data_IF_445280434524
#
_entry.id   IF_445280434524
#
_cell.length_a   1.000
_cell.length_b   1.000
_cell.length_c   1.000
_cell.angle_alpha   90.00
_cell.angle_beta   90.00
_cell.angle_gamma   90.00
#
_symmetry.space_group_name_H-M   'P 1'
#
loop_
_entity.id
_entity.type
_entity.pdbx_description
1 polymer ?
#
# COMPACT_ATOMS: atom_id res chain seq x y z
N UNK A 1 13.19 -14.16 28.88
CA UNK A 1 12.85 -12.68 28.32
C UNK A 1 11.59 -12.39 28.88
N UNK A 2 11.35 -11.29 29.95
CA UNK A 2 9.57 -11.44 30.46
C UNK A 2 8.82 -10.30 29.63
N UNK A 3 7.87 -10.34 29.70
CA UNK A 3 6.84 -9.70 28.66
C UNK A 3 6.93 -7.71 28.59
N UNK A 4 7.34 -7.72 29.98
CA UNK A 4 7.70 -6.35 30.15
C UNK A 4 9.18 -6.16 29.30
N UNK A 5 9.64 -7.00 29.80
CA UNK A 5 11.26 -6.50 28.74
C UNK A 5 10.80 -6.38 27.28
N UNK A 6 10.10 -7.31 26.87
CA UNK A 6 9.83 -7.16 25.87
C UNK A 6 9.11 -5.60 25.22
N UNK A 7 8.44 -5.32 26.12
CA UNK A 7 7.67 -4.40 25.33
C UNK A 7 8.47 -2.90 25.74
N UNK A 8 9.41 -2.77 27.12
CA UNK A 8 10.21 -1.87 27.10
C UNK A 8 11.27 -1.97 25.81
N UNK A 9 11.85 -2.84 25.07
CA UNK A 9 12.84 -3.34 23.76
C UNK A 9 12.20 -2.51 22.93
N UNK A 10 10.75 -3.07 22.37
CA UNK A 10 9.62 -2.39 21.64
C UNK A 10 9.97 -0.96 21.64
N UNK A 11 9.54 -0.49 22.72
CA UNK A 11 9.46 0.94 22.97
C UNK A 11 10.91 2.04 22.63
N UNK A 12 11.91 1.17 23.18
CA UNK A 12 13.47 2.25 22.78
C UNK A 12 13.40 1.77 21.60
N UNK A 13 13.38 0.96 20.99
CA UNK A 13 13.47 0.55 19.39
C UNK A 13 12.88 2.03 18.80
N UNK A 14 11.49 1.90 19.21
CA UNK A 14 10.52 3.24 18.50
C UNK A 14 11.49 4.47 18.74
N UNK A 15 11.33 4.86 19.87
CA UNK A 15 11.87 6.25 20.36
C UNK A 15 13.13 6.55 19.58
N UNK A 16 14.43 5.20 19.86
CA UNK A 16 15.60 5.43 19.65
C UNK A 16 15.38 5.62 17.52
N UNK A 17 14.53 4.94 17.32
CA UNK A 17 13.95 5.25 15.75
C UNK A 17 13.47 6.82 15.03
N UNK A 18 12.93 7.71 16.40
CA UNK A 18 12.29 8.75 15.88
C UNK A 18 13.72 9.45 16.23
N UNK A 19 14.28 9.60 17.38
CA UNK A 19 15.10 10.44 17.53
C UNK A 19 16.66 10.57 16.81
N UNK A 20 17.17 9.56 16.32
CA UNK A 20 18.31 9.19 16.02
C UNK A 20 18.02 9.93 13.80
N UNK A 21 16.96 8.94 13.43
CA UNK A 21 16.33 9.27 12.22
C UNK A 21 15.77 10.58 11.55
N UNK A 22 14.68 11.11 13.12
CA UNK A 22 13.70 12.05 12.29
C UNK A 22 14.14 13.29 13.17
N UNK A 23 14.58 13.50 14.37
CA UNK A 23 14.98 14.28 14.77
C UNK A 23 16.22 14.39 14.31
N UNK A 24 17.81 13.97 15.04
CA UNK A 24 19.15 14.00 14.57
C UNK A 24 19.51 14.36 12.99
N UNK A 25 18.90 12.99 12.38
CA UNK A 25 18.79 13.12 10.92
C UNK A 25 18.13 14.04 10.32
N UNK A 26 17.05 14.48 10.65
CA UNK A 26 16.65 15.49 9.50
C UNK A 26 17.16 17.29 10.07
N UNK A 27 17.99 17.84 11.13
CA UNK A 27 18.82 18.57 11.85
C UNK A 27 19.82 18.78 10.88
N UNK A 28 20.44 17.68 11.05
CA UNK A 28 21.75 17.20 9.86
C UNK A 28 21.58 17.92 8.39
N UNK A 29 20.77 18.25 8.00
CA UNK A 29 20.47 17.99 6.48
C UNK A 29 19.48 19.76 6.08
N UNK A 30 19.29 20.40 7.52
CA UNK A 30 18.63 21.63 7.36
C UNK A 30 19.69 22.39 6.78
N UNK A 31 19.30 23.07 5.16
CA UNK A 31 20.20 24.06 4.98
C UNK A 31 20.43 25.67 5.40
N UNK A 32 21.09 26.19 4.99
CA UNK A 32 21.33 27.69 5.55
C UNK A 32 20.10 28.61 5.39
N UNK A 33 19.29 28.29 4.08
CA UNK A 33 17.51 28.69 4.01
C UNK A 33 16.85 28.39 5.14
N UNK A 34 16.73 27.55 6.46
CA UNK A 34 16.51 26.67 7.19
C UNK A 34 15.38 25.80 6.40
N UNK A 35 15.30 25.61 5.55
CA UNK A 35 14.39 24.12 4.68
C UNK A 35 15.78 23.32 4.63
N UNK A 36 14.88 22.26 4.25
CA UNK A 36 15.28 20.91 3.87
C UNK A 36 14.99 20.56 2.76
N UNK A 37 16.17 20.33 1.96
CA UNK A 37 15.59 19.95 0.54
C UNK A 37 16.10 18.36 -0.13
N UNK A 38 15.07 17.68 -0.17
CA UNK A 38 14.89 16.29 -1.07
C UNK A 38 14.93 16.10 -2.49
N UNK A 39 15.87 15.05 -2.73
CA UNK A 39 15.99 14.52 -4.21
C UNK A 39 14.57 13.55 -4.50
N UNK A 40 13.98 14.30 -5.12
CA UNK A 40 13.17 12.83 -5.67
C UNK A 40 13.40 11.96 -6.92
N UNK A 41 13.58 10.54 -6.65
CA UNK A 41 14.28 10.28 -7.65
C UNK A 41 13.20 9.60 -8.52
N UNK A 42 12.76 9.54 -9.69
CA UNK A 42 11.90 8.95 -10.69
C UNK A 42 12.40 7.71 -11.31
N UNK A 43 13.68 7.16 -11.19
CA UNK A 43 13.71 6.07 -11.84
C UNK A 43 14.11 4.91 -11.08
N UNK A 44 14.08 5.20 -9.61
CA UNK A 44 14.71 3.94 -9.08
C UNK A 44 13.03 2.61 -8.87
N UNK A 45 12.31 3.30 -8.74
CA UNK A 45 11.24 2.31 -8.24
C UNK A 45 10.55 1.25 -9.42
N UNK A 46 10.93 0.28 -9.17
CA UNK A 46 10.33 -0.75 -10.84
C UNK A 46 8.33 -0.34 -10.43
N UNK A 47 7.96 0.00 -10.17
CA UNK A 47 6.11 0.43 -10.15
C UNK A 47 6.46 1.58 -10.85
N UNK A 48 7.46 2.61 -10.88
CA UNK A 48 6.98 4.21 -11.30
C UNK A 48 6.69 4.83 -10.37
N UNK A 49 6.84 4.65 -9.11
CA UNK A 49 6.48 5.47 -7.75
C UNK A 49 7.88 6.52 -7.61
N UNK A 50 7.69 8.14 -6.76
CA UNK A 50 8.78 8.78 -6.93
C UNK A 50 9.65 8.48 -5.49
N UNK A 51 10.58 8.01 -5.73
CA UNK A 51 11.28 7.75 -4.31
C UNK A 51 11.76 8.89 -3.87
N UNK A 52 12.03 9.54 -2.31
CA UNK A 52 12.88 10.53 -1.67
C UNK A 52 13.70 10.53 -0.94
N UNK A 53 15.15 10.81 -1.05
CA UNK A 53 16.23 10.52 -0.34
C UNK A 53 17.04 12.07 -0.57
N UNK A 54 17.79 11.73 0.66
CA UNK A 54 18.63 12.74 1.18
C UNK A 54 17.92 14.10 1.47
N UNK A 55 16.76 14.30 2.48
CA UNK A 55 16.31 12.93 3.47
C UNK A 55 15.58 12.48 2.50
N UNK A 56 14.78 11.20 3.57
CA UNK A 56 13.38 10.65 2.78
C UNK A 56 12.73 11.07 3.76
N UNK A 57 11.65 12.06 3.00
CA UNK A 57 10.03 12.72 3.48
C UNK A 57 9.10 12.50 3.07
N UNK A 58 8.96 10.80 2.13
CA UNK A 58 7.69 9.84 2.17
C UNK A 58 7.37 9.22 3.36
N UNK A 59 8.23 8.85 4.25
CA UNK A 59 8.42 8.17 5.12
C UNK A 59 8.30 8.78 6.53
N UNK A 60 7.81 9.76 6.93
CA UNK A 60 7.72 10.98 8.05
C UNK A 60 6.54 10.02 9.18
N UNK A 61 6.93 9.69 10.59
CA UNK A 61 6.04 8.91 11.36
C UNK A 61 4.50 9.58 11.03
N UNK A 62 3.25 8.38 11.24
CA UNK A 62 1.98 9.52 10.98
C UNK A 62 1.02 8.23 11.79
N UNK A 63 1.53 6.88 12.66
CA UNK A 63 1.17 5.98 12.68
C UNK A 63 0.38 6.22 14.38
N UNK A 64 1.80 6.40 15.18
CA UNK A 64 1.77 6.32 16.32
C UNK A 64 1.87 8.09 16.65
N UNK A 65 1.20 8.24 18.03
CA UNK A 65 1.13 9.76 17.78
C UNK A 65 2.19 10.36 18.35
N UNK A 66 3.56 9.62 18.95
CA UNK A 66 4.68 10.26 19.27
C UNK A 66 5.43 10.53 17.98
N UNK A 67 5.22 9.15 16.84
CA UNK A 67 5.73 9.85 15.58
C UNK A 67 5.03 10.84 14.88
N UNK A 68 3.61 11.28 15.20
CA UNK A 68 3.06 12.18 14.20
C UNK A 68 3.23 13.56 14.65
N UNK A 69 3.80 13.89 16.16
CA UNK A 69 4.61 14.72 16.95
C UNK A 69 5.29 15.30 15.42
N UNK A 70 6.26 14.63 14.71
CA UNK A 70 7.28 15.36 14.18
C UNK A 70 6.78 15.70 12.82
N UNK A 71 5.96 15.63 12.55
CA UNK A 71 4.98 16.60 11.57
C UNK A 71 4.96 18.07 11.75
N UNK A 72 4.80 18.17 12.70
CA UNK A 72 4.65 19.36 13.84
C UNK A 72 6.10 20.36 13.28
N UNK A 73 6.66 19.84 13.20
CA UNK A 73 7.88 20.55 13.05
C UNK A 73 8.18 20.89 11.51
N UNK A 74 7.33 20.41 10.87
CA UNK A 74 7.59 21.20 9.37
C UNK A 74 6.42 22.24 9.07
N UNK A 75 6.82 23.66 8.98
CA UNK A 75 5.98 24.99 8.74
C UNK A 75 6.03 25.38 7.55
N UNK A 76 4.72 25.83 7.58
CA UNK A 76 4.52 26.83 6.00
C UNK A 76 5.93 27.74 5.89
N UNK A 77 6.21 27.75 4.80
CA UNK A 77 7.35 29.07 4.73
C UNK A 77 7.30 30.91 4.57
N UNK A 78 6.01 30.98 4.47
CA UNK A 78 5.70 32.15 5.04
C UNK A 78 4.58 32.15 6.16
N UNK A 79 4.39 33.58 7.11
CA UNK A 79 3.49 33.18 8.02
C UNK A 79 1.90 33.30 7.53
N UNK A 80 1.42 34.29 6.21
CA UNK A 80 0.35 33.72 5.80
C UNK A 80 -0.15 32.55 5.00
N UNK A 81 0.58 31.24 4.90
CA UNK A 81 0.46 30.56 4.56
C UNK A 81 0.14 29.11 4.99
N UNK A 82 -1.19 28.43 4.38
CA UNK A 82 -0.80 27.20 5.30
C UNK A 82 -0.33 25.25 4.97
N UNK A 83 -0.17 24.81 5.09
CA UNK A 83 0.36 23.78 4.58
C UNK A 83 -0.92 22.73 4.45
N UNK A 84 -1.50 22.41 2.93
CA UNK A 84 -2.79 22.14 2.40
C UNK A 84 -1.88 20.12 2.20
N UNK A 85 -2.86 19.21 2.36
CA UNK A 85 -2.58 17.72 2.54
C UNK A 85 -4.00 17.83 1.63
N UNK A 86 -3.65 17.00 0.45
CA UNK A 86 -4.74 15.81 -0.29
C UNK A 86 -4.16 15.00 -0.59
N UNK A 87 -5.29 13.28 -0.07
CA UNK A 87 -5.27 12.51 -0.73
C UNK A 87 -5.95 11.36 -1.29
N UNK A 88 -5.57 10.88 -2.19
CA UNK A 88 -6.46 10.09 -3.12
C UNK A 88 -7.07 9.03 -2.32
N UNK A 89 -8.31 8.82 -1.80
CA UNK A 89 -9.50 7.69 -0.84
C UNK A 89 -9.20 6.60 -1.69
N UNK A 90 -8.33 5.56 -1.03
CA UNK A 90 -8.32 4.15 -1.65
C UNK A 90 -8.08 3.80 -3.18
N UNK A 91 -6.82 4.82 -3.70
CA UNK A 91 -6.71 4.67 -5.21
C UNK A 91 -6.25 3.14 -5.80
N UNK A 92 -5.53 2.68 -5.31
CA UNK A 92 -5.40 1.45 -5.54
C UNK A 92 -6.22 0.73 -5.82
N UNK A 93 -7.54 0.48 -5.06
CA UNK A 93 -8.86 -0.36 -5.36
C UNK A 93 -9.34 -0.01 -5.94
N UNK A 94 -9.89 1.52 -6.14
CA UNK A 94 -10.46 1.95 -7.26
C UNK A 94 -9.49 1.67 -8.66
N UNK A 95 -8.25 2.01 -8.48
CA UNK A 95 -7.84 1.23 -9.99
C UNK A 95 -8.33 0.15 -10.21
N UNK A 96 -7.97 -0.87 -8.92
CA UNK A 96 -8.06 -2.19 -9.51
C UNK A 96 -9.98 -2.28 -9.73
N UNK A 97 -10.85 -2.08 -8.70
CA UNK A 97 -12.24 -2.32 -10.01
C UNK A 97 -11.89 -1.03 -11.38
N UNK A 98 -11.38 -0.19 -11.71
CA UNK A 98 -11.32 -0.19 -13.21
C UNK A 98 -10.56 -1.17 -14.07
N UNK A 99 -9.43 -2.20 -13.70
CA UNK A 99 -8.79 -2.77 -14.08
C UNK A 99 -9.36 -3.93 -14.37
N UNK A 100 -10.21 -4.49 -13.49
CA UNK A 100 -11.12 -5.42 -13.48
C UNK A 100 -12.32 -5.82 -14.14
N UNK A 101 -12.83 -4.28 -14.25
CA UNK A 101 -13.96 -4.32 -14.51
C UNK A 101 -15.15 -4.54 -13.47
N UNK A 102 -14.79 -4.86 -12.47
CA UNK A 102 -15.78 -6.20 -11.42
C UNK A 102 -17.12 -5.02 -11.72
N UNK A 103 -18.15 -5.50 -11.32
CA UNK A 103 -19.35 -5.10 -11.23
C UNK A 103 -19.83 -4.58 -9.71
N UNK A 104 -19.25 -5.67 -8.88
CA UNK A 104 -19.69 -5.89 -6.98
C UNK A 104 -18.54 -4.63 -6.82
N UNK A 105 -17.52 -4.55 -7.14
CA UNK A 105 -16.38 -3.71 -7.03
C UNK A 105 -17.05 -2.26 -7.26
N UNK A 106 -16.71 -1.97 -8.29
CA UNK A 106 -17.36 -0.79 -8.97
C UNK A 106 -18.75 -0.17 -8.20
N UNK A 107 -19.59 -0.76 -7.98
CA UNK A 107 -21.01 -0.35 -7.24
C UNK A 107 -20.54 0.21 -5.38
N UNK A 108 -20.04 -0.55 -5.13
CA UNK A 108 -19.43 -0.30 -3.98
C UNK A 108 -18.42 1.17 -3.54
N UNK A 109 -17.86 1.40 -4.71
CA UNK A 109 -16.88 2.66 -4.78
C UNK A 109 -18.07 3.80 -4.80
N UNK A 110 -18.98 3.12 -5.81
CA UNK A 110 -19.92 4.07 -6.20
C UNK A 110 -21.12 4.65 -5.04
N UNK A 111 -21.62 3.42 -4.56
CA UNK A 111 -22.28 3.80 -3.20
C UNK A 111 -21.46 4.51 -1.86
N UNK A 112 -20.23 4.65 -2.03
CA UNK A 112 -19.35 4.55 -0.62
C UNK A 112 -19.51 3.96 0.14
N UNK A 113 -19.80 2.64 -0.06
CA UNK A 113 -19.30 1.74 0.50
C UNK A 113 -17.92 1.34 1.50
N UNK A 114 -18.22 0.57 2.58
CA UNK A 114 -16.61 0.64 3.31
C UNK A 114 -16.18 -1.27 3.05
N UNK A 115 -15.79 -1.02 1.91
CA UNK A 115 -15.27 -2.91 2.19
C UNK A 115 -14.43 -3.17 3.02
N UNK A 116 -13.86 -2.28 3.56
CA UNK A 116 -12.57 -2.99 4.80
C UNK A 116 -13.75 -3.24 5.96
N UNK A 117 -14.65 -2.61 6.23
CA UNK A 117 -15.56 -2.90 7.19
C UNK A 117 -16.64 -4.08 7.07
N UNK A 118 -17.12 -4.32 5.69
CA UNK A 118 -17.50 -5.46 4.97
C UNK A 118 -16.43 -6.87 5.47
N UNK A 119 -15.18 -6.84 4.86
CA UNK A 119 -14.23 -7.68 5.37
C UNK A 119 -14.00 -7.53 6.54
N UNK A 120 -13.91 -6.83 7.33
CA UNK A 120 -13.82 -7.12 9.30
C UNK A 120 -15.00 -8.08 9.60
N UNK A 121 -16.30 -7.30 9.57
CA UNK A 121 -17.23 -8.06 9.89
C UNK A 121 -17.72 -9.77 9.24
N UNK A 122 -17.28 -10.17 8.17
CA UNK A 122 -16.62 -10.79 7.72
C UNK A 122 -15.51 -12.11 8.52
N UNK A 123 -13.98 -11.16 8.27
CA UNK A 123 -13.20 -11.83 9.16
C UNK A 123 -13.05 -12.59 10.32
N UNK A 124 -14.11 -11.29 11.36
CA UNK A 124 -13.78 -11.41 12.93
C UNK A 124 -15.53 -12.29 13.63
N UNK A 125 -16.16 -12.62 12.86
CA UNK A 125 -17.45 -12.55 12.45
C UNK A 125 -18.39 -11.80 13.74
N UNK A 126 -18.21 -10.04 12.89
CA UNK A 126 -18.97 -9.20 14.55
C UNK A 126 -19.65 -8.44 13.07
N UNK A 127 -20.71 -7.76 13.74
CA UNK A 127 -21.67 -6.88 13.33
C UNK A 127 -20.98 -5.73 12.79
N UNK A 128 -21.03 -4.80 12.03
CA UNK A 128 -20.68 -3.61 11.39
C UNK A 128 -20.58 -2.10 12.62
N UNK A 129 -21.19 -2.30 14.25
CA UNK A 129 -20.89 -1.45 14.74
C UNK A 129 -19.96 -2.12 16.01
N UNK A 130 -19.87 -3.34 15.97
CA UNK A 130 -18.77 -4.03 16.57
C UNK A 130 -17.38 -3.99 15.81
N UNK A 131 -17.11 -3.63 14.62
CA UNK A 131 -15.77 -3.38 13.55
C UNK A 131 -15.04 -2.27 14.82
N UNK A 132 -14.26 -2.34 15.27
CA UNK A 132 -13.12 -1.37 15.79
C UNK A 132 -12.20 -0.65 14.78
N UNK A 133 -11.07 0.48 15.04
CA UNK A 133 -10.29 0.71 14.07
C UNK A 133 -8.95 -0.41 13.92
N UNK A 134 -9.14 -1.61 14.68
CA UNK A 134 -7.62 -2.35 14.88
C UNK A 134 -8.10 -3.61 13.74
N UNK A 135 -9.30 -3.83 14.01
CA UNK A 135 -10.06 -5.07 13.33
C UNK A 135 -10.27 -4.23 11.79
N UNK A 136 -10.33 -3.22 11.19
CA UNK A 136 -10.76 -2.71 10.08
C UNK A 136 -9.69 -2.21 9.37
N UNK A 137 -8.49 -2.40 10.40
CA UNK A 137 -6.80 -2.02 9.85
C UNK A 137 -6.54 -3.54 9.02
N UNK A 138 -6.61 -4.17 10.10
CA UNK A 138 -6.18 -5.89 9.70
C UNK A 138 -7.32 -6.20 8.30
N UNK A 139 -8.32 -5.83 8.47
CA UNK A 139 -9.34 -6.76 7.04
C UNK A 139 -8.57 -5.63 5.99
N UNK A 140 -8.20 -4.20 6.14
CA UNK A 140 -7.43 -3.91 4.85
C UNK A 140 -6.33 -3.98 4.27
N UNK A 141 -5.43 -4.98 5.36
CA UNK A 141 -4.27 -5.52 4.85
C UNK A 141 -4.66 -6.69 4.56
N UNK A 142 -5.51 -7.69 5.02
CA UNK A 142 -6.06 -8.69 3.82
C UNK A 142 -6.34 -8.56 2.67
N UNK A 143 -7.58 -7.35 2.71
CA UNK A 143 -8.10 -7.00 1.11
C UNK A 143 -7.01 -6.43 0.34
N UNK A 144 -5.86 -5.79 0.53
CA UNK A 144 -4.89 -5.85 -0.17
C UNK A 144 -4.05 -6.97 -0.28
N UNK A 145 -4.01 -7.67 0.40
CA UNK A 145 -2.61 -9.61 0.92
C UNK A 145 -3.90 -9.97 -0.57
N UNK A 146 -5.13 -10.17 -1.08
CA UNK A 146 -5.61 -11.22 -1.49
C UNK A 146 -5.05 -10.50 -2.97
N UNK A 147 -5.67 -8.88 -3.12
CA UNK A 147 -5.43 -8.91 -4.47
C UNK A 147 -4.36 -8.73 -4.82
N UNK A 148 -3.12 -8.58 -3.93
CA UNK A 148 -1.52 -8.67 -4.32
C UNK A 148 -1.22 -10.19 -4.28
N UNK A 149 -2.26 -10.92 -4.81
CA UNK A 149 -2.07 -12.79 -4.44
C UNK A 149 -1.28 -13.65 -3.11
N UNK A 150 -1.66 -12.76 -1.88
CA UNK A 150 -1.16 -13.67 -0.84
C UNK A 150 -1.52 -15.14 -0.95
N UNK A 151 -0.87 -15.76 -0.30
CA UNK A 151 -1.00 -17.39 0.02
C UNK A 151 -2.10 -17.63 0.64
N UNK A 152 -2.79 -18.96 0.70
CA UNK A 152 -3.60 -19.14 2.33
C UNK A 152 -2.41 -19.60 3.32
N UNK A 153 -1.34 -19.64 3.24
CA UNK A 153 0.12 -19.75 4.59
C UNK A 153 -0.05 -18.34 4.75
N UNK A 154 0.49 -17.10 3.84
CA UNK A 154 0.63 -16.02 4.25
C UNK A 154 -0.38 -15.16 5.01
N UNK A 155 -1.72 -15.49 4.74
CA UNK A 155 -2.82 -15.01 5.45
C UNK A 155 -3.26 -15.71 7.11
N UNK A 156 -3.08 -16.84 6.60
CA UNK A 156 -3.03 -17.62 7.87
C UNK A 156 -2.00 -17.39 9.12
N UNK A 157 -1.31 -16.63 8.92
CA UNK A 157 -0.10 -16.17 9.95
C UNK A 157 -0.52 -14.96 9.94
N UNK A 158 -0.83 -13.89 8.86
CA UNK A 158 -1.08 -12.46 8.91
C UNK A 158 -2.67 -12.50 10.16
N UNK A 159 -3.45 -13.27 10.01
CA UNK A 159 -4.55 -13.66 10.96
C UNK A 159 -4.39 -14.28 12.56
N UNK A 160 -3.51 -15.21 12.57
CA UNK A 160 -3.01 -15.87 13.55
C UNK A 160 -4.27 -17.22 13.64
N UNK A 161 -5.05 -17.51 12.11
CA UNK A 161 -6.04 -18.28 11.58
C UNK A 161 -5.76 -19.54 10.75
N UNK A 162 -6.42 -20.83 11.21
CA UNK A 162 -6.06 -21.83 10.66
C UNK A 162 -5.96 -21.87 9.11
N UNK A 163 -4.88 -22.43 8.48
CA UNK A 163 -5.01 -22.54 6.73
C UNK A 163 -6.27 -22.76 6.00
N UNK A 164 -7.10 -23.57 6.81
CA UNK A 164 -7.86 -23.93 5.75
C UNK A 164 -9.31 -22.81 6.32
N UNK A 165 -8.91 -22.71 7.03
CA UNK A 165 -9.91 -20.38 7.44
C UNK A 165 -9.53 -19.64 6.53
N UNK A 166 -8.41 -19.57 6.59
CA UNK A 166 -7.36 -18.57 5.55
C UNK A 166 -7.77 -19.10 3.90
N UNK A 167 -7.54 -20.53 3.34
CA UNK A 167 -8.41 -20.74 2.51
C UNK A 167 -9.41 -20.15 1.98
N UNK A 168 -10.82 -20.67 3.00
CA UNK A 168 -11.98 -20.27 2.75
C UNK A 168 -12.49 -18.90 2.71
N UNK A 169 -11.44 -17.83 3.42
CA UNK A 169 -11.62 -16.63 3.27
C UNK A 169 -11.46 -15.51 2.09
N UNK A 170 -10.11 -16.33 1.22
CA UNK A 170 -9.87 -16.03 -0.08
C UNK A 170 -10.68 -16.27 -0.81
N UNK A 171 -11.58 -17.97 -1.03
CA UNK A 171 -12.35 -18.35 -1.88
C UNK A 171 -13.47 -17.36 -1.72
N UNK A 172 -13.91 -17.26 -0.25
CA UNK A 172 -15.50 -16.24 -0.72
C UNK A 172 -15.23 -14.71 -1.46
N UNK A 173 -13.90 -14.60 -0.69
CA UNK A 173 -13.63 -12.69 -1.53
C UNK A 173 -13.88 -12.90 -2.44
N UNK A 174 -12.67 -13.63 -3.69
CA UNK A 174 -12.73 -13.71 -4.67
C UNK A 174 -14.49 -14.44 -5.62
N UNK A 175 -15.11 -15.10 -4.70
CA UNK A 175 -16.64 -15.29 -5.05
C UNK A 175 -17.30 -14.18 -5.01
N UNK A 176 -17.22 -12.65 -4.20
CA UNK A 176 -17.38 -11.59 -4.21
C UNK A 176 -17.34 -10.62 -5.18
N UNK A 177 -16.05 -11.11 -5.77
CA UNK A 177 -15.53 -10.30 -6.74
C UNK A 177 -14.94 -11.10 -7.79
N UNK A 178 -15.74 -11.65 -8.65
CA UNK A 178 -15.05 -12.50 -9.89
C UNK A 178 -14.44 -12.04 -10.51
N UNK A 179 -14.48 -10.63 -10.85
CA UNK A 179 -13.76 -10.05 -11.81
C UNK A 179 -12.40 -9.93 -11.77
N UNK A 180 -12.46 -9.94 -10.25
CA UNK A 180 -11.04 -9.78 -9.66
C UNK A 180 -10.16 -10.46 -9.77
N UNK A 181 -10.87 -12.54 -9.27
CA UNK A 181 -10.03 -13.47 -9.59
C UNK A 181 -9.98 -13.78 -11.27
N UNK A 182 -10.82 -13.69 -12.50
CA UNK A 182 -10.72 -13.51 -13.36
C UNK A 182 -9.13 -12.85 -13.81
N UNK A 183 -9.16 -11.66 -13.22
CA UNK A 183 -7.45 -10.95 -13.48
C UNK A 183 -6.72 -11.71 -12.91
N UNK A 184 -6.56 -12.13 -11.79
CA UNK A 184 -5.64 -12.99 -11.55
C UNK A 184 -5.15 -13.69 -12.06
N UNK A 185 -6.13 -14.22 -12.56
CA UNK A 185 -5.75 -15.53 -13.61
C UNK A 185 -5.03 -15.20 -15.04
N UNK A 186 -5.17 -13.90 -15.43
CA UNK A 186 -5.38 -13.57 -16.94
C UNK A 186 -4.04 -12.84 -16.85
N UNK A 187 -4.07 -11.68 -15.87
CA UNK A 187 -2.86 -11.02 -16.16
C UNK A 187 -1.43 -11.99 -15.77
N UNK A 188 -1.67 -13.14 -14.81
CA UNK A 188 -0.49 -14.30 -14.96
C UNK A 188 -0.11 -15.17 -16.04
N UNK A 189 -1.10 -15.23 -16.99
CA UNK A 189 -1.31 -15.81 -18.40
C UNK A 189 -0.14 -14.77 -19.73
N UNK A 190 -0.88 -13.58 -19.77
CA UNK A 190 -0.45 -12.40 -19.49
C UNK A 190 1.00 -12.33 -19.91
N UNK A 191 0.95 -12.09 -18.63
CA UNK A 191 2.81 -12.06 -18.41
C UNK A 191 3.64 -12.93 -18.77
N UNK A 192 3.33 -14.41 -18.63
CA UNK A 192 4.12 -15.46 -18.91
C UNK A 192 3.81 -15.58 -20.73
N UNK A 193 2.84 -15.03 -21.27
CA UNK A 193 3.21 -15.15 -22.84
C UNK A 193 4.03 -13.84 -23.21
N UNK A 194 4.04 -12.30 -23.10
CA UNK A 194 4.64 -10.94 -23.32
C UNK A 194 6.13 -11.34 -22.68
N UNK A 195 6.33 -11.49 -21.77
CA UNK A 195 7.51 -11.63 -20.57
C UNK A 195 7.52 -10.24 -19.83
N UNK A 196 6.18 -9.43 -19.77
CA UNK A 196 6.44 -7.91 -19.00
C UNK A 196 4.41 -7.63 -18.83
N UNK A 197 4.49 -6.98 -18.14
CA UNK A 197 2.95 -6.20 -17.65
C UNK A 197 3.00 -4.86 -17.71
N UNK A 198 1.92 -3.89 -17.95
CA UNK A 198 1.86 -2.77 -18.21
C UNK A 198 0.56 -1.86 -17.49
N UNK A 199 0.79 -1.03 -17.05
CA UNK A 199 -0.16 0.24 -16.18
C UNK A 199 -1.02 1.02 -17.50
N UNK A 200 -1.95 1.39 -17.19
CA UNK A 200 -3.06 2.27 -17.61
C UNK A 200 -2.30 3.40 -18.55
N UNK A 201 -1.27 3.79 -18.34
CA UNK A 201 -0.41 4.61 -18.98
C UNK A 201 1.05 4.09 -19.87
N UNK A 202 0.45 2.60 -20.18
CA UNK A 202 2.22 2.02 -20.70
C UNK A 202 3.18 2.20 -20.19
N UNK A 203 3.62 2.07 -18.82
CA UNK A 203 4.66 1.59 -18.58
C UNK A 203 4.71 0.49 -17.95
N UNK A 204 5.56 -0.46 -18.66
CA UNK A 204 6.20 -1.53 -18.70
C UNK A 204 7.06 -1.97 -17.33
N UNK A 205 6.32 -3.58 -16.70
CA UNK A 205 7.68 -3.71 -16.19
C UNK A 205 8.03 -5.26 -16.59
N UNK A 206 9.16 -5.56 -17.02
CA UNK A 206 9.50 -7.15 -17.18
C UNK A 206 9.30 -7.84 -16.56
N UNK A 207 9.13 -9.71 -16.50
CA UNK A 207 9.08 -9.81 -15.26
C UNK A 207 9.60 -11.61 -15.86
N UNK A 208 10.60 -11.49 -15.79
CA UNK A 208 11.70 -12.36 -16.70
C UNK A 208 11.84 -14.26 -15.61
N UNK A 209 11.42 -13.56 -14.30
CA UNK A 209 10.92 -14.77 -13.90
C UNK A 209 9.72 -15.74 -13.48
N UNK A 210 8.60 -15.41 -14.29
CA UNK A 210 7.43 -15.81 -14.40
C UNK A 210 7.15 -17.14 -14.54
N UNK A 211 8.22 -18.03 -15.53
CA UNK A 211 8.42 -18.99 -16.13
C UNK A 211 9.50 -19.38 -15.86
N UNK A 212 9.68 -19.06 -14.39
CA UNK A 212 10.74 -19.96 -13.56
C UNK A 212 10.47 -21.52 -13.25
N UNK A 213 11.20 -22.44 -13.11
CA UNK A 213 10.54 -23.83 -13.01
C UNK A 213 10.87 -23.80 -11.01
N UNK A 214 11.77 -22.75 -10.58
CA UNK A 214 11.55 -22.48 -9.04
C UNK A 214 10.24 -21.94 -8.49
N UNK A 215 9.47 -22.32 -7.64
CA UNK A 215 8.10 -22.23 -7.42
C UNK A 215 8.21 -20.91 -6.55
N UNK A 216 9.37 -20.78 -5.93
CA UNK A 216 9.39 -19.45 -5.19
C UNK A 216 10.07 -18.34 -5.73
N UNK A 217 10.76 -18.38 -7.06
CA UNK A 217 10.43 -17.13 -7.70
C UNK A 217 9.17 -16.96 -8.71
N UNK A 218 8.89 -18.07 -9.14
CA UNK A 218 7.71 -18.40 -10.02
C UNK A 218 6.53 -17.29 -9.21
N UNK A 219 6.33 -17.59 -7.92
CA UNK A 219 5.17 -17.27 -6.90
C UNK A 219 5.38 -16.09 -6.82
N UNK A 220 6.50 -15.19 -6.44
CA UNK A 220 6.95 -13.93 -6.64
C UNK A 220 7.00 -13.38 -7.35
N UNK A 221 6.91 -13.88 -8.86
CA UNK A 221 6.64 -13.62 -10.19
C UNK A 221 4.96 -12.80 -10.50
N UNK A 222 4.56 -13.95 -9.94
CA UNK A 222 3.25 -14.10 -10.42
C UNK A 222 2.24 -12.88 -9.53
N UNK A 223 2.65 -12.75 -8.23
CA UNK A 223 2.77 -11.77 -7.56
C UNK A 223 3.13 -10.05 -7.84
N UNK A 224 4.15 -10.15 -8.48
CA UNK A 224 4.49 -8.84 -9.12
C UNK A 224 3.51 -8.60 -10.32
N UNK A 225 3.10 -9.63 -11.16
CA UNK A 225 2.41 -9.47 -12.58
C UNK A 225 1.02 -8.93 -12.20
N UNK A 226 0.31 -9.40 -10.79
CA UNK A 226 -0.76 -8.97 -10.47
C UNK A 226 -0.94 -7.46 -9.80
N UNK A 227 0.32 -7.27 -9.09
CA UNK A 227 0.50 -5.88 -8.06
C UNK A 227 0.58 -4.85 -8.91
N UNK A 228 1.94 -5.01 -10.17
CA UNK A 228 2.59 -4.00 -10.96
C UNK A 228 1.47 -2.78 -11.88
N UNK A 229 0.46 -3.37 -12.40
CA UNK A 229 -0.13 -2.73 -13.30
C UNK A 229 -1.33 -1.95 -11.94
N UNK A 230 -1.55 -2.56 -10.97
CA UNK A 230 -2.71 -1.37 -10.16
C UNK A 230 -1.68 0.10 -9.37
N UNK A 231 -0.44 -1.25 -8.88
CA UNK A 231 0.57 0.15 -8.17
C UNK A 231 1.26 1.08 -8.93
N UNK A 232 1.36 0.89 -10.30
CA UNK A 232 2.19 1.46 -11.15
C UNK A 232 0.41 2.77 -12.07
N UNK A 233 -0.03 1.92 -12.21
CA UNK A 233 -1.28 2.60 -12.25
C UNK A 233 -1.60 3.85 -11.35
N UNK A 234 -1.74 3.61 -10.29
CA UNK A 234 -1.59 4.49 -9.20
C UNK A 234 -0.77 5.66 -9.17
N UNK A 235 0.83 5.77 -9.30
CA UNK A 235 1.66 5.96 -9.19
C UNK A 235 1.77 7.07 -11.06
N UNK A 236 0.98 6.43 -12.21
CA UNK A 236 0.87 7.35 -13.36
C UNK A 236 -0.31 8.33 -13.05
N UNK A 237 -1.67 8.09 -12.41
CA UNK A 237 -2.61 8.93 -12.05
C UNK A 237 -2.23 10.24 -10.65
N UNK A 238 -1.13 9.85 -10.12
CA UNK A 238 -0.59 11.04 -9.31
C UNK A 238 0.36 11.93 -9.77
N UNK A 239 1.43 11.25 -10.69
CA UNK A 239 1.94 12.12 -11.82
C UNK A 239 1.49 12.97 -12.55
N UNK A 240 0.45 12.36 -13.35
CA UNK A 240 -0.36 13.27 -14.52
C UNK A 240 -1.06 14.22 -13.14
N UNK A 241 -1.59 14.24 -12.08
CA UNK A 241 -2.53 15.09 -11.83
C UNK A 241 -1.42 15.73 -10.60
N UNK A 242 0.06 16.07 -10.45
CA UNK A 242 0.79 16.87 -10.49
C UNK A 242 0.92 18.13 -11.53
N UNK A 243 1.19 17.60 -12.87
CA UNK A 243 1.84 18.02 -13.98
C UNK A 243 0.33 19.04 -14.16
N UNK A 244 -1.26 18.56 -14.09
CA UNK A 244 -2.14 19.28 -14.73
C UNK A 244 -2.32 20.64 -13.38
N UNK A 245 -2.15 19.88 -12.09
CA UNK A 245 -1.91 21.06 -10.89
C UNK A 245 -1.32 22.04 -11.34
N UNK A 246 0.11 22.06 -11.62
CA UNK A 246 1.39 23.08 -11.54
C UNK A 246 0.86 23.62 -12.84
N UNK A 247 -0.20 23.40 -14.23
CA UNK A 247 -0.62 24.01 -14.96
C UNK A 247 -1.69 24.94 -15.00
N UNK A 248 -2.18 24.89 -13.86
CA UNK A 248 -3.57 25.87 -13.29
C UNK A 248 -3.14 26.84 -12.68
#
# INVERSE_FOLDING_TARGET
>A
MNILSLIIFLEYRQLSKLQSTYVEGLQKVISDDQRIHTRFNQTLAQTGRLSSVDPNLQNIPVRLEEGRKIRKAFKPTSKDSVILSADYSQIELRVLAHITQDESMKEAFINGDDIHTATAMKVFGVEADQVDSLMRRQAKAVNFGIVYGISDYGLSQSLGITRKKAKAFIDDYLASFPGVKQYMSDIVKDAKALGYVETLLHRRRYIPDITSRNFNLRGFAERTAMNTPIQGSAADIIKLAMVKFAQK
#
